data_IF_394661961647
#
_entry.id   IF_394661961647
#
_cell.length_a   1.000
_cell.length_b   1.000
_cell.length_c   1.000
_cell.angle_alpha   90.00
_cell.angle_beta   90.00
_cell.angle_gamma   90.00
#
_symmetry.space_group_name_H-M   'P 1'
#
loop_
_entity.id
_entity.type
_entity.pdbx_description
1 polymer ?
#
# COMPACT_ATOMS: atom_id res chain seq x y z
N UNK A 1 77.86 1.50 -27.50
CA UNK A 1 78.00 2.18 -26.45
C UNK A 1 77.28 3.10 -26.60
N UNK A 2 75.91 3.40 -26.59
CA UNK A 2 74.90 4.53 -26.12
C UNK A 2 73.67 4.18 -25.69
N UNK A 3 73.50 4.59 -24.59
CA UNK A 3 72.30 4.87 -23.83
C UNK A 3 70.82 4.95 -24.16
N UNK A 4 70.11 3.83 -23.89
CA UNK A 4 68.47 3.78 -23.80
C UNK A 4 68.21 4.47 -23.34
N UNK A 5 66.72 4.82 -24.09
CA UNK A 5 65.86 6.28 -23.22
C UNK A 5 64.47 5.39 -23.11
N UNK A 6 63.92 5.34 -21.50
CA UNK A 6 62.80 5.20 -21.55
C UNK A 6 61.75 5.94 -21.39
N UNK A 7 60.35 5.62 -21.97
CA UNK A 7 59.62 5.79 -22.18
C UNK A 7 58.85 5.15 -20.94
N UNK A 8 58.21 6.05 -19.49
CA UNK A 8 56.98 5.70 -18.68
C UNK A 8 55.37 6.03 -19.55
N UNK A 9 55.13 4.83 -19.34
CA UNK A 9 53.91 5.15 -19.83
C UNK A 9 52.90 4.99 -17.99
N UNK A 10 51.81 6.00 -17.91
CA UNK A 10 51.27 6.33 -16.53
C UNK A 10 50.09 5.43 -17.23
N UNK A 11 50.06 4.49 -16.13
CA UNK A 11 48.34 3.64 -16.00
C UNK A 11 47.52 4.54 -15.03
N UNK A 12 47.01 5.45 -15.84
CA UNK A 12 45.22 6.12 -14.82
C UNK A 12 44.34 5.19 -14.61
N UNK A 13 44.29 4.26 -12.87
CA UNK A 13 43.71 3.48 -12.42
C UNK A 13 42.39 4.18 -12.45
N UNK A 14 41.28 4.44 -13.12
CA UNK A 14 39.80 5.42 -13.16
C UNK A 14 39.54 4.33 -11.85
N UNK A 15 39.31 4.76 -10.71
CA UNK A 15 38.32 4.44 -9.63
C UNK A 15 37.25 4.37 -9.66
N UNK A 16 36.31 3.53 -10.03
CA UNK A 16 34.62 3.81 -10.14
C UNK A 16 34.57 3.66 -8.42
N UNK A 17 34.29 5.19 -7.97
CA UNK A 17 33.28 4.75 -6.68
C UNK A 17 31.92 5.21 -7.04
N UNK A 18 31.65 3.49 -6.52
CA UNK A 18 30.15 3.28 -6.53
C UNK A 18 29.20 4.65 -5.35
N UNK A 19 28.38 5.03 -5.72
CA UNK A 19 27.95 5.57 -4.27
C UNK A 19 27.22 4.61 -3.74
N UNK A 20 27.50 4.30 -2.91
CA UNK A 20 26.63 3.58 -1.92
C UNK A 20 25.27 3.94 -1.20
N UNK A 21 24.72 3.44 -1.70
CA UNK A 21 23.18 3.85 -1.09
C UNK A 21 23.05 3.56 0.33
N UNK A 22 23.01 4.52 1.14
CA UNK A 22 22.92 4.37 2.52
C UNK A 22 21.26 4.48 2.11
N UNK A 23 21.04 2.81 2.88
CA UNK A 23 19.92 2.74 3.59
C UNK A 23 19.87 3.42 4.45
N UNK A 24 18.92 4.36 4.76
CA UNK A 24 17.89 5.03 5.86
C UNK A 24 17.80 3.77 6.92
N UNK A 25 18.80 3.06 7.51
CA UNK A 25 18.00 2.84 9.07
C UNK A 25 17.68 4.00 9.63
N UNK A 26 16.64 4.13 9.73
CA UNK A 26 15.98 4.49 10.46
C UNK A 26 15.71 3.94 12.10
N UNK A 27 17.08 3.76 12.69
CA UNK A 27 17.10 3.44 14.11
C UNK A 27 16.00 4.36 15.29
N UNK A 28 14.84 4.55 14.88
CA UNK A 28 14.09 5.29 15.96
C UNK A 28 12.98 4.79 16.20
N UNK A 29 12.44 4.56 17.33
CA UNK A 29 11.45 4.11 18.62
C UNK A 29 10.07 4.29 18.35
N UNK A 30 10.13 4.85 17.23
CA UNK A 30 8.54 5.47 16.28
C UNK A 30 7.72 4.57 15.56
N UNK A 31 6.66 4.72 15.51
CA UNK A 31 6.13 3.33 14.35
C UNK A 31 6.34 4.32 13.24
N UNK A 32 6.22 3.53 11.91
CA UNK A 32 6.33 4.40 10.35
C UNK A 32 5.00 5.04 10.08
N UNK A 33 5.28 6.25 9.54
CA UNK A 33 4.18 7.15 9.84
C UNK A 33 2.99 6.63 8.63
N UNK A 34 2.63 5.62 7.94
CA UNK A 34 2.50 5.17 7.26
C UNK A 34 1.27 5.68 6.28
N UNK A 35 2.27 6.93 5.78
CA UNK A 35 1.25 8.49 5.00
C UNK A 35 0.47 7.81 3.97
N UNK A 36 0.76 6.49 3.36
CA UNK A 36 -0.21 5.83 2.14
C UNK A 36 -1.19 5.49 2.81
N UNK A 37 -1.71 5.45 4.22
CA UNK A 37 -3.07 5.33 4.96
C UNK A 37 -4.18 6.14 5.33
N UNK A 38 -5.38 6.31 5.32
CA UNK A 38 -6.11 7.42 5.98
C UNK A 38 -5.59 7.60 7.11
N UNK A 39 -5.66 8.74 7.79
CA UNK A 39 -5.01 9.22 8.97
C UNK A 39 -5.87 8.33 10.23
N UNK A 40 -7.47 7.69 10.33
CA UNK A 40 -8.19 7.05 11.33
C UNK A 40 -7.03 5.57 11.29
N UNK A 41 -6.85 5.48 9.84
CA UNK A 41 -6.15 3.77 9.59
C UNK A 41 -4.82 3.76 10.28
N UNK A 42 -4.11 4.65 9.97
CA UNK A 42 -2.98 5.43 10.63
C UNK A 42 -2.81 5.16 11.87
N UNK A 43 -3.61 5.53 12.39
CA UNK A 43 -3.94 5.97 14.22
C UNK A 43 -3.32 4.27 14.53
N UNK A 44 -4.86 3.18 14.13
CA UNK A 44 -5.05 2.11 14.37
C UNK A 44 -3.68 1.03 14.37
N UNK A 45 -3.06 1.39 13.23
CA UNK A 45 -1.61 0.85 12.74
C UNK A 45 -0.58 1.33 13.42
N UNK A 46 -0.72 2.29 14.34
CA UNK A 46 0.39 3.01 15.57
C UNK A 46 0.06 2.38 16.65
N UNK A 47 -1.11 2.16 17.04
CA UNK A 47 -1.51 1.60 18.62
C UNK A 47 -1.15 0.38 18.34
N UNK A 48 -1.36 -0.48 17.30
CA UNK A 48 -0.75 -1.53 16.77
C UNK A 48 0.18 -1.85 16.86
N UNK A 49 1.34 -1.38 15.94
CA UNK A 49 2.85 -1.35 16.23
C UNK A 49 3.30 -1.46 17.52
N UNK A 50 3.27 -0.35 18.53
CA UNK A 50 3.52 0.06 19.98
C UNK A 50 2.99 -1.00 20.49
N UNK A 51 2.09 -1.72 20.50
CA UNK A 51 1.54 -3.00 21.48
C UNK A 51 2.42 -4.03 21.24
N UNK A 52 2.70 -4.32 19.75
CA UNK A 52 3.56 -5.39 19.34
C UNK A 52 5.23 -5.05 19.89
N UNK A 53 5.45 -3.62 20.18
CA UNK A 53 7.04 -3.62 20.76
C UNK A 53 6.80 -3.23 22.05
N UNK A 54 5.43 -3.18 22.90
CA UNK A 54 5.45 -3.42 24.01
C UNK A 54 5.32 -5.18 24.81
N UNK A 55 5.16 -6.00 23.05
CA UNK A 55 5.36 -7.51 23.68
C UNK A 55 3.36 -7.65 24.44
N UNK A 56 2.54 -7.30 23.78
CA UNK A 56 1.22 -7.31 23.96
C UNK A 56 0.30 -7.77 22.22
N UNK A 57 0.68 -8.87 22.52
CA UNK A 57 0.86 -9.26 21.04
C UNK A 57 -0.85 -9.54 20.27
N UNK A 58 -1.99 -9.97 21.80
CA UNK A 58 -3.46 -9.95 21.83
C UNK A 58 -3.68 -8.08 21.13
N UNK A 59 -3.48 -7.63 22.00
CA UNK A 59 -3.67 -5.67 21.65
C UNK A 59 -3.32 -5.16 20.52
N UNK A 60 -2.28 -5.98 20.04
CA UNK A 60 -1.88 -5.91 18.39
C UNK A 60 -2.55 -6.06 17.61
N UNK A 61 -2.65 -7.26 17.86
CA UNK A 61 -3.58 -7.99 16.46
C UNK A 61 -5.07 -7.55 16.94
N UNK A 62 -5.84 -7.14 17.79
CA UNK A 62 -6.94 -6.79 18.09
C UNK A 62 -6.75 -5.10 17.00
N UNK A 63 -5.80 -4.11 17.32
CA UNK A 63 -5.74 -3.16 16.70
C UNK A 63 -5.45 -3.52 15.11
N UNK A 64 -3.87 -4.16 14.23
CA UNK A 64 -4.56 -4.38 13.23
C UNK A 64 -5.54 -5.06 12.72
N UNK A 65 -6.24 -5.79 13.31
CA UNK A 65 -7.93 -6.51 13.02
C UNK A 65 -8.61 -5.38 12.65
N UNK A 66 -9.03 -4.26 13.29
CA UNK A 66 -9.61 -3.22 13.52
C UNK A 66 -9.40 -2.11 12.38
N UNK A 67 -8.02 -2.33 11.81
CA UNK A 67 -7.85 -1.65 10.33
C UNK A 67 -8.00 -2.71 9.35
N UNK A 68 -7.71 -3.16 9.61
CA UNK A 68 -7.98 -4.36 8.31
C UNK A 68 -9.09 -4.49 7.96
N UNK A 69 -10.05 -4.77 8.77
CA UNK A 69 -11.28 -4.53 8.61
C UNK A 69 -11.99 -3.75 7.43
N UNK A 70 -11.50 -2.53 7.68
CA UNK A 70 -11.84 -1.48 6.81
C UNK A 70 -10.50 -1.20 5.55
N UNK A 71 -10.24 -2.06 5.45
CA UNK A 71 -9.40 -2.89 3.63
C UNK A 71 -7.98 -2.24 3.56
N UNK A 72 -7.33 -1.33 4.82
CA UNK A 72 -6.08 -1.23 5.04
C UNK A 72 -5.26 -2.97 4.81
N UNK A 73 -4.26 -2.41 3.43
CA UNK A 73 -3.52 -3.70 3.17
C UNK A 73 -2.29 -4.01 4.13
N UNK A 74 -1.54 -2.70 4.58
CA UNK A 74 -0.78 -2.67 5.76
C UNK A 74 -1.35 -3.22 6.88
N UNK A 75 -2.43 -3.10 7.49
CA UNK A 75 -3.10 -3.73 8.26
C UNK A 75 -3.18 -5.02 8.19
N UNK A 76 -3.59 -5.66 7.07
CA UNK A 76 -3.78 -6.75 7.12
C UNK A 76 -2.43 -7.80 6.51
N UNK A 77 -1.46 -7.29 6.02
CA UNK A 77 -0.01 -7.78 5.99
C UNK A 77 0.85 -7.29 7.56
N UNK A 78 0.39 -6.68 8.53
CA UNK A 78 0.93 -6.70 9.42
C UNK A 78 0.15 -7.53 10.97
N UNK A 79 -0.73 -7.97 10.85
CA UNK A 79 -2.25 -9.10 11.24
C UNK A 79 -1.75 -10.08 10.62
N UNK A 80 -1.35 -10.19 9.42
CA UNK A 80 -1.00 -11.86 8.77
C UNK A 80 0.38 -12.37 9.75
N UNK A 81 1.49 -11.32 9.15
CA UNK A 81 2.84 -11.71 9.81
C UNK A 81 2.59 -12.03 10.97
N UNK A 82 1.91 -11.31 12.57
CA UNK A 82 2.26 -11.02 13.36
C UNK A 82 1.48 -12.52 14.06
N UNK A 83 0.46 -13.25 13.44
CA UNK A 83 -0.24 -14.62 13.60
C UNK A 83 0.27 -15.46 13.56
N UNK A 84 1.35 -15.16 12.46
CA UNK A 84 2.70 -16.38 11.68
C UNK A 84 3.52 -16.54 12.55
N UNK A 85 3.73 -15.40 13.51
CA UNK A 85 4.94 -15.74 14.84
C UNK A 85 4.21 -15.86 15.72
N UNK A 86 2.77 -15.72 16.15
CA UNK A 86 1.88 -16.31 17.27
C UNK A 86 0.87 -17.50 17.12
N UNK A 87 1.67 -18.41 16.33
CA UNK A 87 0.51 -19.46 15.59
C UNK A 87 -0.32 -20.02 16.72
N UNK A 88 -0.51 -19.81 17.87
CA UNK A 88 -1.56 -19.89 19.22
C UNK A 88 -2.42 -19.17 19.26
N UNK A 89 -2.70 -17.68 18.48
CA UNK A 89 -3.13 -16.68 18.94
C UNK A 89 -4.36 -17.19 17.72
N UNK A 90 -4.04 -17.45 16.43
CA UNK A 90 -4.75 -17.74 15.43
C UNK A 90 -5.31 -19.41 15.94
N UNK A 91 -6.76 -18.86 15.58
CA UNK A 91 -7.99 -20.27 15.90
C UNK A 91 -7.37 -21.06 14.85
N UNK A 92 -7.35 -20.61 13.70
CA UNK A 92 -6.48 -21.17 12.38
C UNK A 92 -5.71 -20.77 11.91
N UNK A 93 -4.19 -21.46 11.60
CA UNK A 93 -2.78 -21.15 11.58
C UNK A 93 -2.94 -20.51 9.83
N UNK A 94 -3.67 -21.55 9.08
CA UNK A 94 -3.81 -21.17 8.08
C UNK A 94 -4.83 -19.92 6.97
N UNK A 95 -5.29 -19.30 7.96
CA UNK A 95 -5.83 -17.79 7.57
C UNK A 95 -4.88 -16.88 7.76
N UNK A 96 -4.17 -16.96 8.46
CA UNK A 96 -2.84 -16.36 8.35
C UNK A 96 -1.66 -15.55 7.42
N UNK A 97 -1.88 -17.13 6.41
CA UNK A 97 -1.31 -17.34 5.00
C UNK A 97 -2.62 -16.72 4.24
N UNK A 98 -3.50 -16.46 4.12
CA UNK A 98 -4.57 -16.60 3.60
C UNK A 98 -4.81 -14.69 3.29
N UNK A 99 -4.79 -14.57 4.70
CA UNK A 99 -4.41 -13.11 4.71
C UNK A 99 -3.22 -12.05 4.48
N UNK A 100 -2.30 -12.97 3.91
CA UNK A 100 -0.91 -12.48 3.67
C UNK A 100 -0.89 -11.93 2.01
N UNK A 101 -1.78 -13.31 1.47
CA UNK A 101 -2.40 -13.45 0.46
C UNK A 101 -3.30 -12.32 -0.29
N UNK A 102 -3.88 -12.20 0.65
CA UNK A 102 -5.25 -11.26 0.50
C UNK A 102 -4.50 -9.86 0.61
N UNK A 103 -3.46 -9.25 1.18
CA UNK A 103 -3.07 -8.62 1.53
C UNK A 103 -1.71 -7.98 -0.01
N UNK A 104 -1.09 -9.22 -0.21
CA UNK A 104 -0.54 -9.06 -1.77
C UNK A 104 -1.21 -8.77 -3.06
N UNK A 105 -2.71 -9.77 -3.24
CA UNK A 105 -3.17 -9.39 -4.49
C UNK A 105 -3.69 -8.07 -4.27
N UNK A 106 -3.91 -7.22 -3.04
CA UNK A 106 -4.25 -5.86 -2.97
C UNK A 106 -3.28 -4.78 -3.35
N UNK A 107 -2.15 -5.35 -3.61
CA UNK A 107 -0.89 -4.91 -4.58
C UNK A 107 0.19 -4.60 -2.80
N UNK A 108 -0.18 -5.30 -1.92
CA UNK A 108 1.22 -4.79 -0.58
C UNK A 108 2.30 -5.64 -1.41
N UNK A 109 3.27 -4.49 -1.65
CA UNK A 109 5.13 -5.23 -1.72
C UNK A 109 5.57 -6.12 -0.90
N UNK A 110 5.21 -5.83 0.23
CA UNK A 110 6.20 -6.77 1.30
C UNK A 110 5.31 -8.02 1.20
N UNK A 111 4.04 -8.19 0.99
CA UNK A 111 3.77 -9.20 1.04
C UNK A 111 3.87 -10.00 0.32
N UNK A 112 3.54 -9.61 -1.33
CA UNK A 112 4.19 -10.04 -2.61
C UNK A 112 5.88 -11.06 -2.13
N UNK A 113 6.69 -10.21 -1.85
CA UNK A 113 7.74 -10.38 -1.41
C UNK A 113 8.01 -11.73 -0.27
N UNK A 114 7.29 -11.54 0.56
CA UNK A 114 7.08 -12.80 1.32
C UNK A 114 6.74 -13.73 0.94
N UNK A 115 5.58 -13.94 -0.08
CA UNK A 115 4.51 -14.73 -0.42
C UNK A 115 5.77 -15.59 -1.49
N UNK A 116 6.52 -14.73 -2.38
CA UNK A 116 7.22 -15.45 -3.50
C UNK A 116 8.20 -16.16 -2.70
N UNK A 117 8.98 -16.29 -1.95
CA UNK A 117 9.78 -16.95 -1.05
C UNK A 117 9.36 -17.77 -0.38
N UNK A 118 8.33 -18.31 -0.65
CA UNK A 118 7.17 -19.41 -0.17
C UNK A 118 7.24 -20.80 -1.37
N UNK A 119 6.67 -21.82 -0.36
CA UNK A 119 6.81 -23.11 -1.19
C UNK A 119 5.39 -23.23 -1.98
N UNK A 120 4.62 -22.12 -1.64
CA UNK A 120 3.27 -21.94 -2.59
C UNK A 120 3.17 -20.38 -3.72
N UNK A 121 2.08 -20.54 -4.52
CA UNK A 121 1.80 -20.04 -5.14
C UNK A 121 0.65 -19.14 -4.80
N UNK A 122 0.70 -17.58 -4.82
CA UNK A 122 -0.23 -16.67 -4.02
C UNK A 122 -1.63 -17.14 -4.67
N UNK A 123 -2.15 -18.14 -5.80
CA UNK A 123 -3.18 -18.66 -6.10
C UNK A 123 -3.60 -19.54 -5.46
N UNK A 124 -3.13 -20.30 -5.01
CA UNK A 124 -3.18 -21.78 -4.66
C UNK A 124 -3.56 -20.92 -3.01
N UNK A 125 -3.41 -20.24 -2.27
CA UNK A 125 -3.56 -19.82 -0.73
C UNK A 125 -4.92 -19.70 -0.93
N UNK A 126 -5.64 -20.22 0.23
CA UNK A 126 -7.08 -20.52 0.65
C UNK A 126 -7.95 -18.96 0.43
N UNK A 127 -8.83 -18.40 0.92
CA UNK A 127 -9.54 -17.59 1.25
C UNK A 127 -10.15 -17.40 2.31
N UNK A 128 -9.91 -18.19 3.64
CA UNK A 128 -10.88 -18.40 4.77
C UNK A 128 -9.65 -17.50 5.16
N UNK A 129 -10.41 -16.18 6.26
CA UNK A 129 -9.87 -15.34 6.78
C UNK A 129 -9.82 -15.35 8.55
N UNK A 130 -9.14 -14.70 8.79
CA UNK A 130 -9.10 -14.55 10.52
C UNK A 130 -10.18 -14.02 10.69
N UNK A 131 -11.00 -14.72 11.76
CA UNK A 131 -12.84 -14.58 12.68
C UNK A 131 -12.76 -13.41 12.60
N UNK A 132 -12.09 -12.51 13.24
CA UNK A 132 -11.73 -11.26 13.94
C UNK A 132 -11.95 -10.15 12.90
N UNK A 133 -11.74 -10.46 10.69
CA UNK A 133 -11.94 -10.11 9.66
C UNK A 133 -13.90 -10.22 9.48
N UNK A 134 -14.59 -11.17 10.32
CA UNK A 134 -15.58 -11.73 10.41
C UNK A 134 -16.52 -11.16 11.73
N UNK A 135 -15.79 -11.34 12.53
CA UNK A 135 -16.51 -10.92 13.66
C UNK A 135 -15.91 -10.26 14.60
N UNK A 136 -16.79 -9.00 14.97
CA UNK A 136 -16.75 -8.27 16.05
C UNK A 136 -17.65 -6.69 15.61
N UNK A 137 -17.74 -6.25 17.17
CA UNK A 137 -18.01 -4.89 16.97
C UNK A 137 -16.71 -4.26 16.17
N UNK A 138 -16.69 -3.54 14.90
CA UNK A 138 -15.77 -2.00 14.32
C UNK A 138 -16.13 -1.09 15.76
N UNK A 139 -15.23 -1.28 17.00
CA UNK A 139 -15.16 0.17 17.77
C UNK A 139 -15.90 0.77 17.36
N UNK A 140 -16.97 1.94 17.45
CA UNK A 140 -17.81 3.01 16.60
C UNK A 140 -16.71 3.92 16.28
N UNK A 141 -16.14 4.20 15.71
CA UNK A 141 -15.20 5.37 15.28
C UNK A 141 -16.78 6.42 15.41
N UNK A 142 -17.07 7.04 16.42
CA UNK A 142 -18.10 8.05 16.57
C UNK A 142 -18.72 8.73 15.15
N UNK A 143 -19.70 8.64 14.48
CA UNK A 143 -19.60 9.75 12.94
C UNK A 143 -19.91 10.91 13.68
N UNK A 144 -19.12 11.82 13.67
CA UNK A 144 -19.09 12.94 14.03
C UNK A 144 -19.87 13.48 12.92
N UNK A 145 -20.38 13.18 11.85
CA UNK A 145 -20.71 13.89 10.74
C UNK A 145 -19.99 14.84 10.15
N UNK A 146 -18.65 15.21 10.91
CA UNK A 146 -17.95 16.16 10.26
C UNK A 146 -17.01 15.53 9.08
N UNK A 147 -17.25 16.32 7.52
CA UNK A 147 -16.66 15.80 6.67
C UNK A 147 -14.75 16.11 6.99
N UNK A 148 -14.45 15.32 5.85
CA UNK A 148 -12.73 15.51 6.19
C UNK A 148 -12.42 16.73 6.13
N UNK A 149 -11.32 17.31 6.77
CA UNK A 149 -10.95 18.58 6.64
C UNK A 149 -10.47 18.43 5.23
N UNK A 150 -9.86 19.53 4.77
CA UNK A 150 -9.34 19.82 3.13
C UNK A 150 -7.97 19.85 3.59
N UNK A 151 -7.33 20.20 4.38
CA UNK A 151 -6.03 20.38 4.94
C UNK A 151 -5.38 18.91 5.33
N UNK A 152 -6.31 17.72 5.97
CA UNK A 152 -6.50 16.52 5.74
C UNK A 152 -6.06 15.56 4.11
N UNK A 153 -6.81 16.19 3.52
CA UNK A 153 -6.87 15.93 2.48
C UNK A 153 -5.25 16.18 1.19
N UNK A 154 -4.95 17.37 1.55
CA UNK A 154 -3.75 17.67 0.79
C UNK A 154 -2.37 17.23 1.28
N UNK A 155 -2.43 16.94 2.84
CA UNK A 155 -1.57 16.12 3.59
C UNK A 155 -1.32 15.02 2.79
N UNK A 156 -2.33 14.14 2.41
CA UNK A 156 -2.34 12.59 1.91
C UNK A 156 -2.17 12.96 0.62
N UNK A 157 -2.45 13.86 -0.26
CA UNK A 157 -1.99 14.17 -1.76
C UNK A 157 -0.72 13.93 -1.61
N UNK A 158 0.07 15.23 -0.86
CA UNK A 158 1.01 15.20 -1.07
C UNK A 158 2.11 14.25 -0.90
N UNK A 159 1.98 13.26 0.36
CA UNK A 159 2.30 12.05 0.44
C UNK A 159 2.77 11.14 -0.60
N UNK A 160 1.94 11.26 -1.64
CA UNK A 160 1.65 9.83 -2.31
C UNK A 160 2.83 10.14 -3.70
N UNK A 161 3.58 9.11 -4.14
CA UNK A 161 4.58 9.00 -5.35
C UNK A 161 4.41 10.27 -6.50
N UNK A 162 5.33 11.00 -7.17
CA UNK A 162 5.26 12.15 -8.11
C UNK A 162 3.72 11.39 -9.22
N UNK A 163 4.16 10.35 -9.39
CA UNK A 163 3.12 9.87 -10.52
C UNK A 163 1.10 9.84 -9.77
N UNK A 164 1.41 9.03 -8.99
CA UNK A 164 0.27 8.92 -8.28
C UNK A 164 -0.65 10.50 -7.64
N UNK A 165 0.40 11.18 -7.25
CA UNK A 165 0.06 12.53 -6.74
C UNK A 165 0.03 13.85 -8.18
N UNK A 166 0.55 13.46 -9.49
CA UNK A 166 -0.29 13.51 -10.58
C UNK A 166 -1.78 13.08 -10.80
N UNK A 167 -1.86 11.92 -10.82
CA UNK A 167 -3.15 11.28 -10.91
C UNK A 167 -4.17 12.18 -9.59
N UNK A 168 -4.05 11.85 -8.60
CA UNK A 168 -4.50 12.35 -7.41
C UNK A 168 -5.66 14.03 -7.79
N UNK A 169 -4.52 14.91 -8.13
CA UNK A 169 -4.66 16.74 -8.88
C UNK A 169 -5.10 16.34 -9.76
N UNK A 170 -5.08 15.66 -10.74
CA UNK A 170 -6.01 15.40 -11.65
C UNK A 170 -7.31 15.45 -11.12
N UNK A 171 -7.97 13.94 -10.37
CA UNK A 171 -9.40 13.89 -9.67
C UNK A 171 -9.65 15.17 -9.01
N UNK A 172 -8.77 15.71 -8.38
CA UNK A 172 -9.41 16.62 -7.86
C UNK A 172 -9.58 18.28 -8.26
N UNK A 173 -8.92 18.22 -9.42
CA UNK A 173 -9.54 19.17 -10.39
C UNK A 173 -10.77 19.19 -11.04
N UNK A 174 -10.99 17.86 -11.62
CA UNK A 174 -12.40 17.22 -12.11
C UNK A 174 -13.69 16.90 -11.61
N UNK A 175 -13.23 16.53 -10.28
CA UNK A 175 -13.91 15.93 -9.33
C UNK A 175 -15.90 17.37 -9.25
N UNK A 176 -14.91 18.57 -8.95
CA UNK A 176 -16.58 19.61 -8.70
C UNK A 176 -16.98 19.70 -10.13
N UNK A 177 -16.37 19.51 -11.86
CA UNK A 177 -17.31 19.85 -12.68
C UNK A 177 -17.93 18.55 -12.87
N UNK A 178 -18.17 17.43 -12.05
CA UNK A 178 -19.33 16.53 -12.25
C UNK A 178 -19.76 16.37 -10.68
N UNK A 179 -19.96 17.66 -10.15
CA UNK A 179 -20.85 17.97 -8.67
C UNK A 179 -20.42 16.82 -7.96
N UNK A 180 -19.30 16.15 -8.19
CA UNK A 180 -18.53 15.37 -6.72
C UNK A 180 -17.13 15.93 -6.39
N UNK A 181 -18.14 15.60 -4.73
CA UNK A 181 -16.89 15.81 -3.72
C UNK A 181 -15.19 15.27 -3.90
N UNK A 182 -14.32 15.90 -4.00
CA UNK A 182 -13.22 15.48 -4.47
C UNK A 182 -12.43 14.73 -3.37
N UNK A 183 -12.93 14.33 -2.02
CA UNK A 183 -12.73 13.48 -1.34
C UNK A 183 -13.36 12.29 -1.43
N UNK A 184 -14.46 12.00 -1.78
CA UNK A 184 -15.11 10.88 -2.16
C UNK A 184 -14.22 10.45 -3.38
N UNK A 185 -14.25 11.17 -4.54
CA UNK A 185 -13.47 10.76 -5.91
C UNK A 185 -12.13 10.52 -5.69
N UNK A 186 -11.27 10.79 -4.77
CA UNK A 186 -10.32 10.30 -4.10
C UNK A 186 -10.15 9.18 -3.34
N UNK A 187 -10.97 8.79 -2.83
CA UNK A 187 -11.58 7.37 -2.01
C UNK A 187 -11.50 6.24 -3.18
N UNK A 188 -12.60 6.63 -4.07
CA UNK A 188 -12.85 5.91 -4.88
C UNK A 188 -11.64 5.51 -5.87
N UNK A 189 -10.80 5.96 -6.24
CA UNK A 189 -9.96 6.47 -7.35
C UNK A 189 -8.50 5.42 -6.28
N UNK A 190 -8.41 5.92 -5.09
CA UNK A 190 -7.30 4.84 -4.11
C UNK A 190 -8.19 3.15 -3.90
N UNK A 191 -9.79 3.13 -4.02
CA UNK A 191 -9.89 1.77 -3.68
C UNK A 191 -9.80 0.59 -4.89
N UNK A 192 -10.11 1.70 -5.98
CA UNK A 192 -9.98 1.30 -7.50
C UNK A 192 -8.90 0.62 -7.88
N UNK A 193 -7.76 1.40 -7.83
CA UNK A 193 -6.37 1.16 -8.56
C UNK A 193 -5.33 1.57 -7.62
N UNK A 194 -5.43 2.38 -6.38
CA UNK A 194 -4.32 3.06 -5.98
C UNK A 194 -3.67 4.23 -6.63
N UNK A 195 -4.43 5.15 -7.53
CA UNK A 195 -4.01 6.14 -8.86
C UNK A 195 -2.92 5.39 -9.17
N UNK A 196 -3.47 4.24 -9.61
CA UNK A 196 -2.36 3.76 -10.87
C UNK A 196 -3.21 3.61 -12.04
N UNK A 197 -3.30 4.42 -13.63
CA UNK A 197 -3.72 5.05 -14.44
C UNK A 197 -3.68 3.44 -15.55
N UNK A 198 -2.17 2.32 -15.48
CA UNK A 198 -2.02 1.10 -15.70
C UNK A 198 -3.10 0.07 -15.18
N UNK A 199 -4.01 -0.20 -13.77
CA UNK A 199 -4.13 -0.53 -13.17
C UNK A 199 -5.08 -1.81 -14.79
N UNK A 200 -4.99 -3.45 -14.64
CA UNK A 200 -5.58 -4.06 -14.70
C UNK A 200 -6.28 -5.17 -13.94
N UNK A 201 -7.67 -5.33 -13.90
CA UNK A 201 -8.23 -6.68 -13.16
C UNK A 201 -8.01 -7.61 -13.79
N UNK A 202 -8.48 -9.43 -13.22
CA UNK A 202 -8.96 -10.00 -13.74
C UNK A 202 -9.89 -10.18 -14.52
N UNK A 203 -11.34 -9.17 -14.40
CA UNK A 203 -12.64 -8.94 -14.89
C UNK A 203 -12.52 -8.37 -16.06
N UNK A 204 -11.08 -7.68 -16.33
CA UNK A 204 -10.90 -6.59 -17.56
C UNK A 204 -11.41 -5.21 -17.54
N UNK A 205 -11.57 -4.74 -15.61
CA UNK A 205 -11.57 -3.53 -15.42
C UNK A 205 -10.37 -2.52 -15.51
N UNK A 206 -10.33 -1.47 -15.97
CA UNK A 206 -9.27 -0.85 -16.30
C UNK A 206 -8.99 0.49 -16.23
N UNK A 207 -7.93 0.95 -15.76
CA UNK A 207 -7.36 2.62 -15.32
C UNK A 207 -7.68 2.57 -14.16
N UNK A 208 -7.64 4.50 -13.72
CA UNK A 208 -7.59 4.98 -12.21
C UNK A 208 -9.69 4.33 -11.60
N UNK A 209 -9.85 4.81 -12.38
CA UNK A 209 -11.76 4.38 -11.58
C UNK A 209 -12.10 2.84 -12.29
N UNK A 210 -11.51 1.90 -12.70
CA UNK A 210 -11.59 0.20 -12.83
C UNK A 210 -12.35 0.56 -14.17
N UNK A 211 -12.64 1.09 -14.82
CA UNK A 211 -13.81 0.85 -15.72
C UNK A 211 -14.00 -0.27 -16.87
N UNK A 212 -15.17 -1.52 -16.41
CA UNK A 212 -15.30 -2.11 -17.88
C UNK A 212 -15.21 -1.62 -18.96
N UNK A 213 -14.83 -2.56 -19.86
CA UNK A 213 -15.22 -1.67 -21.38
C UNK A 213 -16.42 -1.05 -21.51
N UNK A 214 -17.58 -2.02 -21.60
CA UNK A 214 -19.10 -1.92 -21.12
C UNK A 214 -19.75 -0.46 -20.55
N UNK A 215 -19.19 -0.68 -19.45
CA UNK A 215 -19.56 0.55 -18.94
C UNK A 215 -18.56 2.04 -19.47
N UNK A 216 -17.82 1.49 -19.66
CA UNK A 216 -16.79 3.20 -20.23
C UNK A 216 -17.56 3.48 -21.64
N UNK A 217 -18.00 2.67 -22.55
CA UNK A 217 -18.64 2.98 -23.90
C UNK A 217 -20.13 3.62 -23.68
N UNK A 218 -21.28 3.27 -22.43
CA UNK A 218 -21.89 4.05 -22.09
C UNK A 218 -21.58 5.26 -21.23
N UNK A 219 -20.38 5.76 -21.05
CA UNK A 219 -20.37 6.97 -20.54
C UNK A 219 -19.32 7.89 -21.49
N UNK A 220 -19.03 7.12 -22.75
CA UNK A 220 -18.48 8.08 -23.86
C UNK A 220 -17.23 7.93 -23.85
N UNK A 221 -16.09 7.38 -23.21
CA UNK A 221 -14.68 6.85 -22.83
C UNK A 221 -14.09 6.46 -24.15
N UNK A 222 -12.94 7.32 -24.73
CA UNK A 222 -12.67 6.61 -26.34
C UNK A 222 -11.55 6.09 -25.93
N UNK A 223 -10.69 6.41 -24.74
CA UNK A 223 -9.55 5.81 -24.30
C UNK A 223 -9.56 4.97 -22.69
N UNK A 224 -9.98 4.00 -22.50
CA UNK A 224 -10.08 3.52 -21.08
C UNK A 224 -8.67 4.11 -20.03
N UNK A 225 -7.49 3.26 -20.78
CA UNK A 225 -5.92 3.92 -20.28
C UNK A 225 -5.72 5.35 -19.66
N UNK A 226 -6.38 6.39 -20.74
CA UNK A 226 -6.33 7.56 -20.42
C UNK A 226 -6.32 8.57 -19.03
N UNK A 227 -6.30 8.54 -18.04
CA UNK A 227 -6.29 8.72 -16.72
C UNK A 227 -6.98 10.18 -16.35
N UNK A 228 -7.65 11.06 -17.94
CA UNK A 228 -8.70 12.27 -17.31
C UNK A 228 -9.94 11.54 -18.20
N UNK A 229 -10.32 10.29 -19.29
CA UNK A 229 -11.51 9.49 -19.72
C UNK A 229 -11.77 8.56 -18.63
N UNK A 230 -10.81 8.42 -18.11
CA UNK A 230 -10.66 7.05 -17.32
C UNK A 230 -11.69 7.50 -15.56
#
# INVERSE_FOLDING_TARGET
MRTATQLLTASVLLLCTVPGFAGTSGAGGDAPAWTDEPPVLARMLEDGYRAERNRLPQLAADRYCAAARYGSTEAQFQLGRLLLKHRRMADQPDNAMNLLALAARQGHEAAQTLLASGRNAVADIGNDLPDCLYSGETGSLADTGAAVPHEVVERFVASLSIERRRHARLVQRLAPGYDVDPRLALAIVRTESNFNANARSPRNAQGLMQLIPDTAERFGVRNIMDPEQN
#
